data_IF_077926129271
#
_entry.id   IF_077926129271
#
_cell.length_a   1.000
_cell.length_b   1.000
_cell.length_c   1.000
_cell.angle_alpha   90.00
_cell.angle_beta   90.00
_cell.angle_gamma   90.00
#
_symmetry.space_group_name_H-M   'P 1'
#
loop_
_entity.id
_entity.type
_entity.pdbx_description
1 polymer ?
#
# COMPACT_ATOMS: atom_id res chain seq x y z
N UNK A 1 -19.27 11.91 -12.36
CA UNK A 1 -18.85 13.09 -11.68
C UNK A 1 -17.20 13.60 -12.22
N UNK A 2 -17.17 15.07 -12.56
CA UNK A 2 -16.96 15.56 -13.86
C UNK A 2 -15.25 15.94 -13.01
N UNK A 3 -13.90 15.07 -13.55
CA UNK A 3 -12.89 14.50 -13.00
C UNK A 3 -11.91 16.18 -13.04
N UNK A 4 -12.22 16.74 -11.81
CA UNK A 4 -11.42 17.70 -11.64
C UNK A 4 -9.62 17.85 -11.04
N UNK A 5 -9.26 17.89 -12.72
CA UNK A 5 -7.70 17.78 -12.89
C UNK A 5 -7.33 18.94 -12.04
N UNK A 6 -7.90 19.56 -11.42
CA UNK A 6 -7.18 21.34 -10.66
C UNK A 6 -6.65 21.33 -9.69
N UNK A 7 -6.70 20.18 -8.52
CA UNK A 7 -6.12 19.77 -7.56
C UNK A 7 -4.44 20.38 -7.16
N UNK A 8 -4.71 20.97 -6.10
CA UNK A 8 -2.94 21.55 -5.59
C UNK A 8 -2.36 20.46 -5.31
N UNK A 9 -3.04 19.14 -4.96
CA UNK A 9 -1.98 18.22 -4.61
C UNK A 9 -2.02 16.93 -6.23
N UNK A 10 -0.74 16.31 -5.74
CA UNK A 10 -0.62 14.78 -6.98
C UNK A 10 0.00 13.58 -5.42
N UNK A 11 -1.09 12.79 -6.40
CA UNK A 11 -0.38 11.65 -5.70
C UNK A 11 0.00 10.47 -6.29
N UNK A 12 1.35 10.01 -6.16
CA UNK A 12 1.90 9.06 -7.39
C UNK A 12 1.77 7.49 -6.36
N UNK A 13 1.46 6.73 -6.72
CA UNK A 13 0.31 5.37 -6.10
C UNK A 13 1.29 4.21 -7.01
N UNK A 14 1.99 3.44 -6.19
CA UNK A 14 2.49 2.24 -6.60
C UNK A 14 1.58 1.19 -6.38
N UNK A 15 1.05 0.62 -7.34
CA UNK A 15 0.29 -0.40 -7.05
C UNK A 15 0.70 -1.65 -6.58
N UNK A 16 0.29 -2.76 -5.80
CA UNK A 16 0.67 -4.17 -5.51
C UNK A 16 0.43 -5.31 -6.98
N UNK A 17 1.57 -6.25 -6.21
CA UNK A 17 1.43 -6.85 -7.62
C UNK A 17 -0.26 -7.98 -7.88
N UNK A 18 -0.61 -7.72 -8.95
CA UNK A 18 -1.24 -8.53 -9.89
C UNK A 18 -1.06 -9.48 -10.40
N UNK A 19 -0.12 -9.60 -10.52
CA UNK A 19 0.37 -11.21 -11.34
C UNK A 19 0.80 -12.11 -10.68
N UNK A 20 0.52 -13.48 -10.83
CA UNK A 20 0.29 -14.63 -10.18
C UNK A 20 1.06 -16.05 -11.30
N UNK A 21 1.25 -15.78 -12.79
CA UNK A 21 1.16 -16.39 -13.41
C UNK A 21 2.90 -17.01 -13.54
N UNK A 22 3.14 -18.02 -14.85
CA UNK A 22 4.46 -18.61 -14.50
C UNK A 22 5.72 -18.04 -15.00
N UNK A 23 5.21 -16.73 -15.93
CA UNK A 23 6.17 -15.84 -16.67
C UNK A 23 7.02 -14.87 -14.95
N UNK A 24 7.79 -14.61 -15.27
CA UNK A 24 8.83 -13.65 -14.16
C UNK A 24 8.42 -12.55 -14.27
N UNK A 25 7.66 -11.68 -14.73
CA UNK A 25 7.24 -10.63 -15.28
C UNK A 25 5.98 -10.21 -16.47
N UNK A 26 4.98 -9.00 -16.08
CA UNK A 26 3.66 -9.16 -16.29
C UNK A 26 4.61 -8.47 -17.84
N UNK A 27 3.99 -9.00 -18.82
CA UNK A 27 3.82 -8.17 -19.87
C UNK A 27 3.08 -6.91 -20.38
N UNK A 28 3.15 -6.25 -20.05
CA UNK A 28 1.90 -4.91 -20.70
C UNK A 28 1.24 -4.84 -21.94
N UNK A 29 1.84 -5.54 -22.67
CA UNK A 29 0.85 -5.82 -24.17
C UNK A 29 -0.31 -6.31 -24.13
N UNK A 30 -0.28 -7.30 -23.14
CA UNK A 30 -1.59 -8.17 -22.79
C UNK A 30 -2.19 -8.08 -21.66
N UNK A 31 -3.47 -8.02 -22.60
CA UNK A 31 -4.86 -7.49 -21.76
C UNK A 31 -5.12 -9.15 -21.25
N UNK A 32 -4.81 -9.11 -19.52
CA UNK A 32 -5.03 -9.83 -18.93
C UNK A 32 -5.87 -9.74 -18.06
N UNK A 33 -6.23 -10.92 -17.16
CA UNK A 33 -6.70 -10.39 -15.44
C UNK A 33 -6.05 -9.67 -14.49
N UNK A 34 -4.70 -9.70 -14.96
CA UNK A 34 -3.66 -8.72 -14.02
C UNK A 34 -4.03 -7.40 -14.55
N UNK A 35 -4.34 -6.72 -15.57
CA UNK A 35 -5.40 -5.08 -15.57
C UNK A 35 -6.50 -5.03 -14.62
N UNK A 36 -7.21 -6.28 -14.45
CA UNK A 36 -8.49 -5.98 -14.28
C UNK A 36 -8.43 -5.97 -12.45
N UNK A 37 -7.50 -6.74 -12.21
CA UNK A 37 -6.71 -6.87 -10.62
C UNK A 37 -6.19 -5.43 -10.50
N UNK A 38 -5.45 -4.95 -11.05
CA UNK A 38 -4.86 -3.31 -10.84
C UNK A 38 -5.85 -2.53 -10.81
N UNK A 39 -6.76 -2.41 -12.05
CA UNK A 39 -7.93 -1.71 -11.90
C UNK A 39 -8.53 -1.44 -10.38
N UNK A 40 -9.00 -3.03 -9.93
CA UNK A 40 -9.40 -3.43 -8.73
C UNK A 40 -9.12 -2.82 -7.69
N UNK A 41 -7.30 -2.57 -7.51
CA UNK A 41 -6.33 -2.26 -6.29
C UNK A 41 -6.39 -0.55 -6.42
N UNK A 42 -6.50 -0.41 -7.73
CA UNK A 42 -6.84 1.32 -8.04
C UNK A 42 -8.02 1.39 -7.65
N UNK A 43 -9.07 0.76 -7.85
CA UNK A 43 -10.41 1.32 -7.59
C UNK A 43 -10.89 1.32 -5.73
N UNK A 44 -9.96 0.29 -5.06
CA UNK A 44 -10.23 0.66 -3.55
C UNK A 44 -9.07 0.78 -2.62
N UNK A 45 -7.80 0.90 -3.19
CA UNK A 45 -6.57 1.35 -2.41
C UNK A 45 -6.39 2.89 -3.12
N UNK A 46 -5.74 3.49 -4.44
CA UNK A 46 -5.40 4.92 -4.54
C UNK A 46 -6.92 5.59 -4.71
N UNK A 47 -7.86 5.36 -4.45
CA UNK A 47 -8.88 5.92 -4.50
C UNK A 47 -9.31 6.80 -2.72
N UNK A 48 -8.31 6.26 -2.01
CA UNK A 48 -8.35 6.76 -1.31
C UNK A 48 -8.20 8.09 -1.17
N UNK A 49 -7.12 8.51 -1.94
CA UNK A 49 -6.24 9.62 -2.13
C UNK A 49 -6.99 11.02 -3.04
N UNK A 50 -8.47 10.37 -3.81
CA UNK A 50 -9.20 10.72 -4.72
C UNK A 50 -9.68 12.60 -4.54
N UNK A 51 -10.10 11.99 -3.19
CA UNK A 51 -10.49 13.37 -2.27
C UNK A 51 -9.75 14.93 -2.64
N UNK A 52 -8.25 14.93 -2.42
CA UNK A 52 -7.29 15.82 -2.51
C UNK A 52 -6.69 15.79 -3.30
N UNK A 53 -6.11 14.35 -4.21
CA UNK A 53 -5.22 14.92 -5.16
C UNK A 53 -5.08 14.25 -6.42
N UNK A 54 -5.02 14.77 -7.53
CA UNK A 54 -4.90 13.70 -9.24
C UNK A 54 -4.31 12.66 -8.78
N UNK A 55 -4.20 11.62 -9.08
CA UNK A 55 -3.88 10.43 -9.12
C UNK A 55 -3.26 10.20 -10.54
N UNK A 56 -1.85 9.72 -9.87
CA UNK A 56 -0.51 9.26 -11.06
C UNK A 56 -0.06 7.64 -10.44
N UNK A 57 -0.76 6.72 -10.99
CA UNK A 57 -0.28 5.08 -10.93
C UNK A 57 0.29 4.83 -12.61
N UNK A 58 1.88 4.30 -12.03
CA UNK A 58 1.83 3.46 -13.51
C UNK A 58 1.52 2.18 -13.57
N UNK A 59 1.56 1.60 -14.98
CA UNK A 59 2.06 0.39 -14.98
C UNK A 59 2.90 0.34 -15.22
N UNK A 60 3.69 -0.64 -14.51
CA UNK A 60 4.87 -1.29 -14.50
C UNK A 60 4.82 -2.65 -15.07
N UNK A 61 6.26 -3.31 -15.18
CA UNK A 61 6.27 -5.16 -15.45
C UNK A 61 6.42 -5.63 -14.24
N UNK A 62 5.07 -5.86 -13.41
CA UNK A 62 5.52 -6.55 -11.94
C UNK A 62 6.08 -7.83 -11.86
N UNK A 63 6.58 -8.03 -11.10
CA UNK A 63 7.11 -8.96 -10.88
C UNK A 63 5.93 -10.16 -10.61
N UNK A 64 6.62 -11.30 -10.91
CA UNK A 64 5.18 -12.42 -10.53
C UNK A 64 5.38 -12.85 -8.81
N UNK A 65 4.18 -12.95 -8.50
CA UNK A 65 4.09 -13.25 -6.96
C UNK A 65 5.24 -14.76 -6.40
N UNK A 66 5.24 -15.24 -7.42
CA UNK A 66 6.53 -16.75 -7.28
C UNK A 66 7.95 -15.32 -7.14
N UNK A 67 8.31 -14.66 -7.75
CA UNK A 67 9.86 -13.88 -7.52
C UNK A 67 9.71 -13.54 -6.18
N UNK A 68 8.62 -12.98 -5.63
CA UNK A 68 8.80 -12.24 -4.39
C UNK A 68 8.82 -13.25 -2.97
N UNK A 69 8.37 -14.76 -3.75
CA UNK A 69 7.96 -15.60 -2.48
C UNK A 69 9.34 -16.66 -2.46
N UNK A 70 10.06 -16.59 -3.49
CA UNK A 70 11.24 -17.75 -3.72
C UNK A 70 12.41 -16.78 -3.97
N UNK A 71 12.48 -15.39 -4.04
CA UNK A 71 13.59 -14.14 -3.71
C UNK A 71 15.04 -15.01 -3.79
N UNK A 72 15.13 -16.08 -3.77
CA UNK A 72 16.84 -16.11 -3.39
C UNK A 72 17.39 -17.15 -5.01
N UNK A 73 16.55 -17.00 -5.76
CA UNK A 73 17.18 -16.96 -7.31
C UNK A 73 17.15 -15.84 -8.35
N UNK A 74 18.24 -15.71 -9.23
CA UNK A 74 18.74 -15.13 -9.89
C UNK A 74 17.53 -14.27 -10.15
N UNK A 75 17.12 -15.28 -11.18
CA UNK A 75 15.62 -14.58 -12.25
C UNK A 75 14.85 -14.04 -11.00
N UNK A 76 14.65 -14.51 -9.63
CA UNK A 76 13.27 -13.43 -9.27
C UNK A 76 14.22 -12.25 -8.58
N UNK A 77 15.47 -11.87 -8.64
CA UNK A 77 15.95 -10.65 -8.13
C UNK A 77 16.22 -10.09 -9.61
N UNK A 78 16.44 -10.52 -10.50
CA UNK A 78 16.35 -9.67 -11.98
C UNK A 78 14.82 -9.47 -12.58
N UNK A 79 14.17 -10.09 -11.89
CA UNK A 79 12.11 -10.02 -12.25
C UNK A 79 12.18 -8.07 -11.33
N UNK A 80 12.50 -8.92 -10.10
CA UNK A 80 12.16 -7.33 -8.88
C UNK A 80 12.83 -6.17 -9.34
N UNK A 81 13.94 -6.48 -9.87
CA UNK A 81 14.79 -5.33 -10.22
C UNK A 81 13.97 -4.18 -11.79
N UNK A 82 13.90 -5.40 -12.62
CA UNK A 82 13.25 -4.90 -13.79
C UNK A 82 11.94 -3.77 -13.39
N UNK A 83 11.13 -4.54 -12.49
CA UNK A 83 9.83 -3.88 -11.88
C UNK A 83 10.03 -2.77 -11.01
N UNK A 84 11.28 -2.39 -10.56
CA UNK A 84 11.46 -1.45 -10.17
C UNK A 84 12.34 -0.65 -10.76
N UNK A 85 13.19 -0.24 -11.78
CA UNK A 85 13.26 0.38 -12.86
C UNK A 85 11.87 0.94 -13.72
N UNK A 86 11.22 -0.02 -13.73
CA UNK A 86 9.97 0.73 -14.37
C UNK A 86 9.61 1.92 -13.67
N UNK A 87 9.13 1.58 -12.22
CA UNK A 87 8.48 2.66 -10.87
C UNK A 87 9.42 3.62 -11.19
N UNK A 88 10.76 3.35 -11.17
CA UNK A 88 11.88 4.25 -10.93
C UNK A 88 11.44 5.67 -12.02
N UNK A 89 11.79 5.16 -13.21
CA UNK A 89 11.41 5.83 -14.39
C UNK A 89 10.35 6.68 -14.62
N UNK A 90 8.91 5.59 -14.40
CA UNK A 90 7.80 6.30 -14.19
C UNK A 90 7.91 7.62 -12.76
N UNK A 91 8.65 7.73 -11.73
CA UNK A 91 8.33 8.62 -10.81
C UNK A 91 9.58 9.63 -11.11
N UNK A 92 10.53 9.31 -11.30
CA UNK A 92 11.31 10.45 -11.94
C UNK A 92 10.57 11.25 -13.27
N UNK A 93 10.31 10.88 -13.97
CA UNK A 93 9.00 11.53 -14.98
C UNK A 93 7.74 12.18 -14.29
N UNK A 94 7.25 11.54 -13.27
CA UNK A 94 6.85 12.30 -12.66
C UNK A 94 6.52 12.91 -11.91
N UNK A 95 8.03 13.27 -10.77
CA UNK A 95 8.51 14.51 -10.69
C UNK A 95 8.89 15.93 -11.51
N UNK A 96 9.16 15.64 -12.90
CA UNK A 96 9.77 16.32 -13.62
C UNK A 96 9.38 16.88 -14.17
N UNK A 97 8.31 16.22 -14.85
CA UNK A 97 7.44 16.24 -16.07
C UNK A 97 5.59 16.39 -15.54
N UNK A 98 5.56 16.01 -14.93
CA UNK A 98 3.83 16.17 -14.48
C UNK A 98 3.76 16.56 -12.99
N UNK A 99 4.68 16.31 -11.97
CA UNK A 99 4.88 17.17 -10.97
C UNK A 99 4.83 18.73 -10.54
N UNK A 100 5.94 18.94 -11.49
CA UNK A 100 6.26 20.50 -11.24
C UNK A 100 6.49 21.67 -10.17
N UNK A 101 6.83 20.72 -9.18
CA UNK A 101 7.05 21.09 -7.71
C UNK A 101 5.89 21.19 -7.00
N UNK A 102 4.37 20.77 -7.10
CA UNK A 102 3.70 20.43 -6.48
C UNK A 102 3.64 19.66 -5.28
N UNK A 103 2.96 20.20 -4.06
CA UNK A 103 3.06 18.90 -3.04
C UNK A 103 2.36 18.03 -3.11
N UNK A 104 3.26 16.64 -2.93
CA UNK A 104 2.60 15.61 -3.49
C UNK A 104 2.95 14.57 -2.44
N UNK A 105 1.94 13.25 -2.21
CA UNK A 105 1.59 12.25 -1.82
C UNK A 105 2.57 11.15 -2.69
N UNK A 106 3.48 10.38 -1.74
CA UNK A 106 3.82 9.01 -2.17
C UNK A 106 3.21 7.72 -1.52
N UNK A 107 2.57 6.97 -2.52
CA UNK A 107 1.45 5.96 -1.81
C UNK A 107 1.84 4.76 -2.53
N UNK A 108 1.57 3.64 -1.64
CA UNK A 108 2.04 2.24 -1.92
C UNK A 108 1.31 1.19 -1.10
N UNK A 109 1.44 -0.06 -1.69
CA UNK A 109 1.13 -1.37 -1.24
C UNK A 109 1.70 -2.50 -1.89
N UNK A 110 2.26 -2.94 -1.02
CA UNK A 110 3.13 -4.68 -0.83
C UNK A 110 4.44 -4.15 -1.80
N UNK A 111 3.94 -5.54 -3.12
CA UNK A 111 5.70 -5.23 -3.81
C UNK A 111 5.51 -3.50 -4.61
N UNK A 112 4.68 -2.74 -4.73
CA UNK A 112 4.74 -1.39 -4.69
C UNK A 112 5.56 -0.49 -3.78
N UNK A 113 6.17 -1.56 -2.90
CA UNK A 113 7.07 -0.69 -1.76
C UNK A 113 8.33 -0.97 -2.04
N UNK A 114 8.64 -2.16 -2.55
CA UNK A 114 9.63 -2.62 -3.27
C UNK A 114 10.75 -0.97 -3.53
N UNK A 115 11.67 -0.86 -2.91
CA UNK A 115 12.68 0.32 -3.39
C UNK A 115 12.15 1.32 -2.72
N UNK A 116 10.23 1.69 -3.33
CA UNK A 116 10.15 2.96 -2.19
C UNK A 116 10.73 4.02 -1.74
N UNK A 117 11.45 3.42 -0.29
CA UNK A 117 11.60 3.97 0.68
C UNK A 117 13.72 4.77 -0.68
N UNK A 118 14.14 3.85 -1.68
CA UNK A 118 15.41 4.52 -2.28
C UNK A 118 14.52 5.70 -3.16
N UNK A 119 13.14 5.73 -3.95
CA UNK A 119 12.46 6.52 -4.34
C UNK A 119 12.24 7.95 -3.38
N UNK A 120 12.30 7.55 -2.12
CA UNK A 120 12.56 8.59 -0.71
C UNK A 120 13.64 8.98 -0.86
N UNK A 121 14.77 8.57 -0.62
CA UNK A 121 16.27 8.70 -0.47
C UNK A 121 16.91 9.11 -2.03
N UNK A 122 16.77 8.96 -2.74
CA UNK A 122 17.08 9.12 -4.15
C UNK A 122 17.05 10.25 -4.82
N UNK A 123 15.77 11.11 -4.40
CA UNK A 123 15.72 12.58 -4.76
C UNK A 123 15.62 13.81 -3.65
N UNK A 124 16.45 13.12 -2.81
CA UNK A 124 17.17 14.43 -1.82
C UNK A 124 16.51 15.49 -1.04
N UNK A 125 16.97 16.43 -1.69
CA UNK A 125 16.10 17.84 -0.81
C UNK A 125 14.95 18.31 -1.46
N UNK A 126 14.70 17.69 -2.91
CA UNK A 126 13.63 18.25 -3.39
C UNK A 126 12.32 17.13 -2.78
N UNK A 127 12.58 16.40 -2.20
CA UNK A 127 11.49 15.59 -1.86
C UNK A 127 11.07 15.67 -0.47
N UNK A 128 12.31 16.37 0.01
CA UNK A 128 11.74 17.00 1.54
C UNK A 128 10.94 17.73 1.59
N UNK A 129 11.13 18.80 0.66
CA UNK A 129 10.40 20.15 0.57
C UNK A 129 8.97 19.91 -0.01
N UNK A 130 8.74 19.24 -1.08
CA UNK A 130 7.36 18.86 -1.68
C UNK A 130 6.67 17.78 -1.15
N UNK A 131 7.17 16.37 -0.68
CA UNK A 131 6.49 15.12 0.18
C UNK A 131 6.35 15.93 1.08
N UNK A 132 4.28 15.74 0.33
CA UNK A 132 3.67 15.79 2.22
C UNK A 132 2.99 14.95 3.04
N UNK A 133 3.33 13.38 2.43
CA UNK A 133 3.03 12.33 3.31
C UNK A 133 3.76 11.41 2.40
N UNK A 134 4.30 10.32 3.07
CA UNK A 134 4.12 8.76 1.93
C UNK A 134 3.68 7.36 2.78
N UNK A 135 3.02 6.95 2.41
CA UNK A 135 2.17 5.41 2.80
C UNK A 135 2.36 4.67 2.07
N UNK A 136 3.19 3.61 2.52
CA UNK A 136 4.09 2.83 2.31
C UNK A 136 3.58 1.64 3.38
N UNK A 137 2.25 0.97 2.62
CA UNK A 137 1.57 0.02 3.60
C UNK A 137 1.94 -1.44 2.89
N UNK A 138 1.65 -2.40 3.87
CA UNK A 138 1.82 -3.53 3.86
C UNK A 138 3.08 -4.54 3.63
N UNK A 139 4.54 -3.52 3.35
CA UNK A 139 5.60 -3.86 3.60
C UNK A 139 6.34 -3.70 4.97
N UNK A 140 6.98 -4.71 5.08
CA UNK A 140 7.81 -3.93 6.21
C UNK A 140 8.91 -2.88 6.50
N UNK A 141 8.71 -2.07 7.08
CA UNK A 141 9.77 -0.87 7.33
C UNK A 141 10.08 -0.99 8.74
N UNK A 142 11.49 -1.24 8.96
CA UNK A 142 12.20 -1.60 10.19
C UNK A 142 11.99 -0.27 11.13
N UNK A 143 11.97 -0.23 12.01
CA UNK A 143 12.24 1.00 13.16
C UNK A 143 13.53 1.91 13.23
N UNK A 144 14.56 0.66 13.37
CA UNK A 144 15.99 0.99 13.12
C UNK A 144 16.25 1.60 11.80
N UNK A 145 15.83 1.08 10.82
CA UNK A 145 15.82 1.79 9.03
C UNK A 145 15.10 2.82 9.05
N UNK A 146 14.23 3.07 9.52
CA UNK A 146 13.75 4.64 9.25
C UNK A 146 14.37 5.41 10.06
N UNK A 147 14.55 5.33 11.20
CA UNK A 147 15.61 6.27 12.59
C UNK A 147 16.74 6.48 11.89
N UNK A 148 17.01 5.92 11.03
CA UNK A 148 18.86 6.13 10.36
C UNK A 148 18.88 6.88 8.91
N UNK A 149 17.46 6.49 8.29
CA UNK A 149 17.47 7.14 7.31
C UNK A 149 17.03 8.39 7.34
N UNK A 150 16.45 9.19 7.85
CA UNK A 150 15.83 11.03 8.47
C UNK A 150 14.87 11.14 8.27
N UNK A 151 13.96 9.98 7.91
CA UNK A 151 12.60 9.74 8.15
C UNK A 151 11.81 9.65 9.28
N UNK A 152 10.78 10.13 9.52
CA UNK A 152 10.11 9.77 10.66
C UNK A 152 8.38 9.30 10.38
N UNK A 153 8.12 8.24 11.71
CA UNK A 153 7.20 7.84 11.79
C UNK A 153 6.11 8.94 12.16
N UNK A 154 4.63 9.08 11.88
CA UNK A 154 3.53 9.93 12.50
C UNK A 154 3.62 9.78 13.94
N UNK A 155 3.90 10.86 14.59
CA UNK A 155 3.17 11.02 16.37
C UNK A 155 1.79 11.70 16.83
N UNK A 156 1.29 12.04 15.46
CA UNK A 156 -0.01 12.35 15.52
C UNK A 156 -0.88 12.21 13.46
N UNK A 157 -2.36 12.36 13.69
CA UNK A 157 -2.73 12.56 12.89
C UNK A 157 -2.52 13.58 11.52
N UNK A 158 -1.65 14.42 11.49
CA UNK A 158 -1.32 16.17 11.19
C UNK A 158 -0.10 16.12 10.76
N UNK A 159 1.11 15.49 11.41
CA UNK A 159 2.94 15.36 11.43
C UNK A 159 3.12 15.83 9.65
N UNK A 160 3.10 16.46 9.33
CA UNK A 160 4.08 16.14 7.51
C UNK A 160 5.07 15.47 7.40
N UNK A 161 5.85 15.31 6.59
CA UNK A 161 6.92 14.46 5.90
C UNK A 161 7.17 13.18 6.72
N UNK A 162 6.07 12.94 6.88
CA UNK A 162 5.94 11.22 7.50
C UNK A 162 5.94 10.18 6.60
N UNK A 163 6.48 9.00 7.05
CA UNK A 163 6.37 8.15 6.84
C UNK A 163 5.14 6.82 7.16
N UNK A 164 4.45 6.91 6.70
CA UNK A 164 3.02 6.14 7.23
C UNK A 164 3.12 4.74 6.89
N UNK A 165 3.12 3.31 7.55
CA UNK A 165 3.50 2.10 7.47
C UNK A 165 2.59 1.24 8.34
N UNK A 166 2.06 0.07 7.94
CA UNK A 166 1.02 -0.68 8.92
C UNK A 166 1.25 -2.15 8.06
N UNK A 167 0.99 -3.27 8.64
CA UNK A 167 0.85 -4.65 8.17
C UNK A 167 -0.23 -5.36 9.33
N UNK A 168 -1.37 -5.75 8.47
CA UNK A 168 -2.98 -5.93 8.99
C UNK A 168 -2.76 -7.34 9.55
N UNK A 169 -3.19 -7.82 10.71
CA UNK A 169 -3.84 -9.34 11.15
C UNK A 169 -4.80 -9.18 12.04
N UNK A 170 -5.52 -9.97 11.78
CA UNK A 170 -6.20 -10.41 12.83
C UNK A 170 -5.73 -10.51 14.31
N UNK A 171 -6.83 -10.52 14.98
CA UNK A 171 -6.61 -10.99 16.47
C UNK A 171 -5.56 -12.00 16.82
N UNK A 172 -4.67 -11.64 17.50
CA UNK A 172 -3.42 -12.71 17.74
C UNK A 172 -2.94 -13.70 16.77
N UNK A 173 -3.52 -12.79 15.33
CA UNK A 173 -2.72 -13.33 13.68
C UNK A 173 -1.18 -13.42 13.55
N UNK A 174 -0.38 -14.09 12.98
CA UNK A 174 0.83 -13.73 12.32
C UNK A 174 0.88 -13.91 11.07
N UNK A 175 1.76 -13.00 10.75
CA UNK A 175 2.09 -13.00 9.10
C UNK A 175 3.40 -14.09 8.54
N UNK A 176 2.94 -15.22 7.80
CA UNK A 176 4.46 -15.84 7.28
C UNK A 176 5.21 -15.31 7.72
N UNK A 177 6.05 -16.24 8.48
CA UNK A 177 7.65 -16.12 8.22
C UNK A 177 8.43 -15.94 7.06
N UNK A 178 8.63 -15.11 6.49
CA UNK A 178 9.12 -14.71 4.74
C UNK A 178 10.02 -13.89 5.31
N UNK A 179 10.97 -14.29 4.29
CA UNK A 179 12.15 -13.36 4.35
C UNK A 179 12.03 -12.19 3.09
N UNK A 180 12.08 -11.15 3.69
CA UNK A 180 12.13 -9.47 2.46
C UNK A 180 13.61 -8.97 2.34
N UNK A 181 13.42 -8.78 1.39
CA UNK A 181 15.01 -7.69 0.87
C UNK A 181 14.15 -5.98 1.70
N UNK A 182 15.09 -6.39 2.40
CA UNK A 182 15.24 -4.73 3.85
C UNK A 182 16.61 -4.81 3.37
N UNK A 183 16.42 -3.06 3.01
CA UNK A 183 17.56 -2.54 3.62
C UNK A 183 18.45 -1.97 4.62
N UNK A 184 19.94 -2.54 4.31
CA UNK A 184 20.86 -2.99 5.34
C UNK A 184 22.25 -1.71 5.10
N UNK A 185 21.93 -0.53 5.65
CA UNK A 185 23.36 0.29 5.12
C UNK A 185 23.00 0.63 4.02
N UNK A 186 24.50 0.34 2.79
CA UNK A 186 23.94 1.00 1.70
C UNK A 186 23.43 -0.27 0.21
N UNK A 187 22.60 -0.92 1.53
CA UNK A 187 22.60 -2.82 0.34
C UNK A 187 21.26 -2.98 0.83
N UNK A 188 20.84 -4.19 -0.07
CA UNK A 188 19.74 -4.47 0.64
C UNK A 188 19.95 -6.23 0.47
N UNK A 189 19.32 -6.68 1.95
CA UNK A 189 19.31 -8.25 2.55
C UNK A 189 17.86 -9.00 2.83
N UNK A 190 17.62 -9.80 2.64
CA UNK A 190 16.97 -10.63 2.26
C UNK A 190 17.01 -11.47 3.72
N UNK A 191 16.19 -11.19 4.73
CA UNK A 191 16.38 -11.23 5.85
C UNK A 191 14.52 -11.30 6.46
N UNK A 192 14.72 -11.78 7.86
CA UNK A 192 13.18 -11.94 8.70
C UNK A 192 13.18 -9.91 8.89
N UNK A 193 12.17 -9.80 8.95
CA UNK A 193 12.21 -7.91 9.62
C UNK A 193 12.01 -8.38 11.46
N UNK A 194 12.71 -7.19 11.95
CA UNK A 194 13.01 -6.66 12.85
C UNK A 194 11.62 -6.03 13.28
N UNK A 195 11.34 -5.03 14.34
CA UNK A 195 10.44 -4.15 14.71
C UNK A 195 9.96 -3.55 13.84
N UNK A 196 8.65 -3.40 13.88
CA UNK A 196 8.37 -2.73 12.39
C UNK A 196 8.01 -1.30 12.87
N UNK A 197 7.80 -0.28 11.44
CA UNK A 197 7.76 1.16 12.13
C UNK A 197 6.27 1.58 11.85
N UNK A 198 5.33 1.21 12.87
CA UNK A 198 3.97 0.92 12.68
C UNK A 198 3.15 2.09 13.29
N UNK A 199 2.26 2.49 12.39
CA UNK A 199 1.23 3.93 13.20
C UNK A 199 0.13 2.83 12.62
N UNK A 200 -0.98 3.00 13.95
CA UNK A 200 -2.12 2.47 13.97
C UNK A 200 -3.37 3.56 13.35
N UNK A 201 -4.17 2.97 11.58
CA UNK A 201 -4.74 4.20 11.23
C UNK A 201 -5.90 4.79 11.35
N UNK A 202 -6.23 3.96 13.13
CA UNK A 202 -7.73 4.79 13.62
C UNK A 202 -7.31 5.61 14.63
N UNK A 203 -5.88 5.67 15.71
CA UNK A 203 -5.74 6.79 16.28
C UNK A 203 -4.48 7.19 16.14
N UNK A 204 -3.57 6.71 15.26
CA UNK A 204 -2.67 7.61 14.86
C UNK A 204 -1.08 7.32 16.29
N UNK A 205 -2.01 6.58 17.21
CA UNK A 205 -1.20 6.12 18.73
C UNK A 205 0.10 5.15 17.75
N UNK A 206 0.79 4.79 18.22
CA UNK A 206 1.86 3.58 18.72
C UNK A 206 1.68 3.05 19.81
N UNK A 207 0.66 2.55 20.17
CA UNK A 207 0.80 2.11 21.84
C UNK A 207 -0.24 0.79 21.61
N UNK A 208 0.07 0.00 22.41
CA UNK A 208 -0.71 -1.59 22.80
C UNK A 208 -2.09 -1.44 22.93
N UNK A 209 -2.68 -0.41 22.98
CA UNK A 209 -4.31 -0.03 23.38
C UNK A 209 -4.76 -0.73 22.11
N UNK A 210 -6.37 -1.03 22.34
CA UNK A 210 -7.29 -1.47 21.45
C UNK A 210 -8.09 0.48 20.74
N UNK A 211 -8.02 0.56 19.56
CA UNK A 211 -8.59 1.90 19.49
C UNK A 211 -9.72 1.50 18.23
N UNK A 212 -11.45 1.79 18.56
CA UNK A 212 -11.93 1.92 17.96
C UNK A 212 -12.57 2.34 17.06
N UNK A 213 -12.83 2.13 15.60
CA UNK A 213 -13.54 3.12 14.35
C UNK A 213 -15.03 3.84 14.94
N UNK A 214 -14.87 4.75 14.94
CA UNK A 214 -16.02 5.97 15.03
C UNK A 214 -16.47 6.22 13.59
N UNK A 215 -16.21 5.36 12.79
CA UNK A 215 -16.57 5.40 11.28
C UNK A 215 -16.23 4.11 10.73
N UNK A 216 -17.28 4.21 9.59
CA UNK A 216 -17.29 3.31 8.63
C UNK A 216 -16.06 3.67 7.85
N UNK A 217 -15.53 2.27 7.49
CA UNK A 217 -14.12 2.54 7.18
C UNK A 217 -13.53 1.00 6.34
N UNK A 218 -14.39 0.35 5.99
CA UNK A 218 -14.13 -0.98 5.46
C UNK A 218 -14.59 -0.48 3.92
N UNK A 219 -13.72 -0.75 3.20
CA UNK A 219 -14.19 -0.19 1.78
C UNK A 219 -14.68 -1.80 0.67
N UNK A 220 -15.44 -2.21 0.12
CA UNK A 220 -15.68 -3.20 -0.53
C UNK A 220 -15.73 -3.50 -2.00
N UNK A 221 -15.25 -3.91 -2.53
CA UNK A 221 -15.87 -4.04 -4.28
C UNK A 221 -17.22 -4.86 -4.41
N UNK A 222 -18.22 -4.90 -4.81
CA UNK A 222 -19.33 -5.71 -5.67
C UNK A 222 -18.84 -6.07 -7.08
N UNK A 223 -18.39 -7.08 -7.31
CA UNK A 223 -17.62 -7.56 -8.72
C UNK A 223 -18.87 -8.18 -9.33
N UNK A 224 -19.05 -8.14 -10.59
CA UNK A 224 -19.94 -8.96 -11.22
C UNK A 224 -19.00 -10.11 -11.84
N UNK A 225 -19.59 -11.20 -12.79
CA UNK A 225 -19.11 -11.94 -13.43
C UNK A 225 -17.79 -12.75 -12.41
N UNK A 226 -16.71 -12.64 -13.52
CA UNK A 226 -15.42 -13.59 -12.60
C UNK A 226 -15.22 -12.61 -11.65
N UNK A 227 -14.80 -13.14 -10.07
CA UNK A 227 -14.43 -12.43 -9.18
C UNK A 227 -12.95 -12.48 -9.43
N UNK A 228 -11.85 -11.96 -10.42
CA UNK A 228 -10.44 -11.89 -10.44
C UNK A 228 -9.62 -11.60 -9.07
N UNK A 229 -9.74 -11.27 -8.03
CA UNK A 229 -9.33 -10.86 -7.07
C UNK A 229 -9.35 -11.64 -5.96
N UNK A 230 -10.27 -12.86 -6.16
CA UNK A 230 -10.58 -14.43 -5.58
C UNK A 230 -9.69 -15.51 -6.17
N UNK A 231 -9.55 -14.97 -7.90
CA UNK A 231 -9.24 -16.21 -8.85
C UNK A 231 -7.83 -15.47 -8.87
N UNK A 232 -7.37 -16.26 -8.54
CA UNK A 232 -5.70 -15.77 -8.53
C UNK A 232 -5.05 -16.68 -9.49
N UNK A 233 -5.56 -17.39 -10.36
CA UNK A 233 -5.03 -18.50 -11.91
C UNK A 233 -5.84 -18.10 -12.81
N UNK A 234 -6.74 -17.06 -12.30
CA UNK A 234 -7.23 -16.59 -13.99
C UNK A 234 -5.83 -15.93 -14.69
N UNK A 235 -6.06 -16.18 -15.87
CA UNK A 235 -4.66 -15.79 -17.11
C UNK A 235 -5.12 -14.75 -17.67
N UNK A 236 -6.14 -14.89 -18.75
CA UNK A 236 -6.63 -14.24 -19.46
C UNK A 236 -7.43 -13.31 -19.08
N UNK A 237 -7.89 -12.52 -19.85
CA UNK A 237 -9.17 -10.89 -19.97
C UNK A 237 -10.69 -12.02 -19.23
N UNK A 238 -11.10 -11.55 -17.94
CA UNK A 238 -12.46 -12.21 -18.00
C UNK A 238 -13.59 -11.16 -18.06
N UNK A 239 -14.78 -11.79 -17.79
CA UNK A 239 -15.97 -11.36 -17.50
C UNK A 239 -16.80 -9.99 -16.48
N UNK A 240 -15.12 -10.08 -15.28
CA UNK A 240 -15.68 -9.52 -14.39
C UNK A 240 -15.58 -7.95 -14.24
N UNK A 241 -15.96 -7.05 -13.79
CA UNK A 241 -16.13 -5.83 -13.69
C UNK A 241 -16.76 -5.25 -12.20
N UNK A 242 -15.94 -4.24 -11.86
CA UNK A 242 -16.24 -3.42 -10.59
C UNK A 242 -17.74 -2.84 -10.90
N UNK A 243 -18.82 -3.37 -9.90
CA UNK A 243 -20.27 -3.02 -10.20
C UNK A 243 -20.24 -1.66 -9.79
N UNK A 244 -19.74 -1.44 -8.11
CA UNK A 244 -20.30 -0.40 -7.25
C UNK A 244 -18.79 -0.85 -5.93
N UNK A 245 -18.61 0.28 -5.38
CA UNK A 245 -17.57 0.57 -4.01
C UNK A 245 -18.47 0.65 -3.08
N UNK A 246 -19.25 -0.03 -1.69
CA UNK A 246 -19.68 -0.14 -0.96
C UNK A 246 -19.02 0.06 0.51
N UNK A 247 -19.73 0.59 1.52
CA UNK A 247 -19.09 0.47 2.71
C UNK A 247 -20.42 -0.81 3.10
N UNK A 248 -19.89 -1.82 3.66
CA UNK A 248 -21.07 -2.92 4.70
C UNK A 248 -21.32 -2.29 5.73
N UNK A 249 -22.71 -2.54 6.24
CA UNK A 249 -23.41 -2.22 7.05
C UNK A 249 -23.02 -2.46 8.45
N UNK A 250 -23.33 -1.87 9.67
CA UNK A 250 -23.07 -2.26 10.61
C UNK A 250 -20.89 -2.57 11.01
N UNK A 251 -20.57 -1.90 10.45
CA UNK A 251 -19.09 -2.42 10.50
C UNK A 251 -18.30 -1.72 11.96
N UNK A 252 -17.80 -2.71 12.54
CA UNK A 252 -16.96 -2.44 14.02
C UNK A 252 -15.57 -3.08 13.37
N UNK A 253 -14.63 -2.19 13.44
CA UNK A 253 -13.18 -2.40 13.69
C UNK A 253 -12.53 -2.11 14.76
N UNK A 254 -11.84 -2.35 15.57
CA UNK A 254 -10.79 -2.13 16.84
C UNK A 254 -9.55 -2.34 16.19
N UNK A 255 -8.65 -1.71 16.31
CA UNK A 255 -7.40 -1.92 15.59
C UNK A 255 -6.08 -1.75 16.78
N UNK A 256 -5.20 -2.49 17.25
CA UNK A 256 -3.87 -2.30 18.01
C UNK A 256 -2.46 -2.52 17.47
N UNK A 257 -0.89 -1.70 17.96
CA UNK A 257 0.43 -2.55 17.13
C UNK A 257 0.31 -3.65 18.46
N UNK A 258 0.83 -4.81 17.82
CA UNK A 258 1.42 -5.69 18.70
C UNK A 258 3.12 -5.41 18.80
N UNK A 259 3.54 -5.69 20.00
CA UNK A 259 4.94 -5.83 20.44
C UNK A 259 5.98 -5.46 19.05
N UNK A 260 6.00 -6.39 17.84
CA UNK A 260 6.86 -6.55 16.63
C UNK A 260 5.58 -5.47 15.78
N UNK A 261 4.93 -4.86 16.15
CA UNK A 261 4.85 -3.68 15.18
C UNK A 261 3.39 -4.14 14.23
N UNK A 262 2.82 -5.36 14.34
CA UNK A 262 1.62 -5.89 13.44
C UNK A 262 0.31 -5.54 13.73
N UNK A 263 -0.33 -4.09 13.01
CA UNK A 263 -1.47 -3.78 13.52
C UNK A 263 -2.53 -5.46 13.51
N UNK A 264 -3.03 -5.66 14.31
CA UNK A 264 -3.99 -6.48 15.52
C UNK A 264 -5.28 -5.77 14.74
N UNK A 265 -6.30 -6.30 14.49
CA UNK A 265 -7.80 -6.18 14.15
C UNK A 265 -8.61 -7.22 14.78
N UNK A 266 -9.56 -6.53 15.12
CA UNK A 266 -11.01 -7.32 15.42
C UNK A 266 -12.21 -6.76 15.35
N UNK A 267 -12.97 -7.02 15.17
CA UNK A 267 -14.98 -6.74 14.63
C UNK A 267 -15.12 -7.28 13.93
N UNK A 268 -16.68 -7.16 14.17
CA UNK A 268 -17.67 -8.04 12.86
C UNK A 268 -17.45 -7.90 11.38
N UNK A 269 -16.56 -6.91 11.18
CA UNK A 269 -16.08 -6.61 9.91
C UNK A 269 -14.77 -7.49 9.63
N UNK A 270 -14.29 -7.76 10.39
CA UNK A 270 -13.17 -8.62 10.33
C UNK A 270 -12.93 -10.11 10.55
N UNK A 271 -13.59 -10.38 10.95
CA UNK A 271 -14.77 -11.55 11.50
C UNK A 271 -15.31 -11.82 10.24
N UNK A 272 -16.02 -11.01 9.26
CA UNK A 272 -16.85 -11.66 8.36
C UNK A 272 -15.18 -11.64 7.00
N UNK A 273 -14.45 -11.16 7.17
CA UNK A 273 -13.32 -11.53 6.11
C UNK A 273 -12.58 -12.44 6.47
N UNK A 274 -11.97 -13.09 7.72
CA UNK A 274 -11.51 -14.04 8.31
C UNK A 274 -12.44 -15.52 8.01
N UNK A 275 -13.67 -15.21 8.04
CA UNK A 275 -14.64 -16.54 7.41
C UNK A 275 -14.18 -17.41 6.23
N UNK A 276 -13.24 -16.83 5.79
CA UNK A 276 -12.54 -17.27 4.14
C UNK A 276 -11.08 -17.71 4.82
N UNK A 277 -10.35 -17.60 5.90
CA UNK A 277 -9.19 -17.83 6.05
C UNK A 277 -9.12 -18.98 6.65
N UNK A 278 -8.25 -19.72 4.97
CA UNK A 278 -8.11 -21.28 5.49
C UNK A 278 -6.53 -21.87 6.24
N UNK A 279 -5.79 -20.71 6.21
CA UNK A 279 -4.27 -20.94 6.45
C UNK A 279 -4.43 -20.66 8.85
N UNK A 280 -5.52 -19.87 8.73
CA UNK A 280 -5.38 -19.90 10.51
C UNK A 280 -4.47 -19.08 10.91
N UNK A 281 -4.11 -18.42 9.74
CA UNK A 281 -2.68 -17.03 10.01
C UNK A 281 -3.68 -15.79 10.73
N UNK A 282 -4.83 -16.10 9.83
CA UNK A 282 -5.57 -14.33 9.93
C UNK A 282 -4.69 -13.30 9.45
N UNK A 283 -3.66 -13.69 8.55
CA UNK A 283 -3.06 -12.66 7.73
C UNK A 283 -4.11 -11.76 6.70
N UNK A 284 -4.05 -10.25 6.88
CA UNK A 284 -5.39 -9.49 6.38
C UNK A 284 -4.56 -8.78 5.03
N UNK A 285 -3.11 -8.92 4.69
CA UNK A 285 -2.42 -8.14 3.97
C UNK A 285 -3.06 -7.91 2.52
N UNK A 286 -3.75 -8.25 2.29
CA UNK A 286 -4.39 -7.93 0.73
C UNK A 286 -5.62 -6.91 1.30
N UNK A 287 -5.60 -6.75 2.40
CA UNK A 287 -7.22 -5.70 2.89
C UNK A 287 -6.74 -4.54 3.65
N UNK A 288 -5.78 -4.31 3.65
CA UNK A 288 -4.37 -3.24 4.57
C UNK A 288 -5.22 -2.15 4.40
N UNK A 289 -5.30 -1.99 3.19
CA UNK A 289 -5.87 -0.45 2.75
C UNK A 289 -7.67 -0.17 2.86
N UNK A 290 -8.24 -1.55 2.40
CA UNK A 290 -9.69 -1.61 1.98
C UNK A 290 -10.64 -1.40 3.92
N UNK A 291 -9.50 -2.16 4.88
CA UNK A 291 -9.91 -2.19 5.75
C UNK A 291 -9.74 -0.71 6.89
N UNK A 292 -9.10 -0.08 6.36
CA UNK A 292 -8.91 1.60 6.81
C UNK A 292 -9.04 2.61 5.66
N UNK A 293 -9.63 2.07 4.92
CA UNK A 293 -10.07 3.28 3.65
C UNK A 293 -10.41 4.89 4.02
N UNK A 294 -11.49 4.86 4.62
CA UNK A 294 -11.60 6.30 5.45
C UNK A 294 -11.10 6.49 6.33
N UNK A 295 -10.40 6.08 7.16
CA UNK A 295 -9.19 6.74 7.90
C UNK A 295 -8.24 7.35 7.45
N UNK A 296 -7.41 6.41 6.49
CA UNK A 296 -6.70 6.75 5.02
C UNK A 296 -7.16 7.93 4.12
N UNK A 297 -8.27 8.53 4.25
CA UNK A 297 -8.50 9.04 3.46
C UNK A 297 -8.53 10.52 4.22
N UNK A 298 -9.51 10.34 5.18
CA UNK A 298 -9.25 11.32 6.03
C UNK A 298 -8.59 12.26 6.92
N UNK A 299 -7.07 10.81 7.13
CA UNK A 299 -5.94 11.28 7.37
C UNK A 299 -5.19 12.46 6.66
N UNK A 300 -5.10 11.52 4.91
CA UNK A 300 -4.89 12.90 4.08
C UNK A 300 -4.93 14.04 3.22
N UNK A 301 -6.29 13.84 4.13
CA UNK A 301 -7.29 15.30 4.10
C UNK A 301 -6.34 16.14 5.00
N UNK A 302 -6.36 15.91 6.89
CA UNK A 302 -5.86 16.48 7.37
C UNK A 302 -4.75 17.20 7.23
N UNK A 303 -3.50 15.94 6.73
CA UNK A 303 -2.31 16.36 6.46
C UNK A 303 -1.84 17.23 5.02
N UNK A 304 -3.15 17.09 4.11
CA UNK A 304 -2.65 18.11 3.26
C UNK A 304 -3.57 19.83 3.77
N UNK A 305 -4.39 19.74 4.42
CA UNK A 305 -4.66 20.70 5.25
C UNK A 305 -3.27 21.67 6.06
N UNK A 306 -2.97 20.57 6.62
CA UNK A 306 -2.08 21.13 7.63
C UNK A 306 -0.67 21.28 6.83
N UNK A 307 0.09 20.32 5.98
CA UNK A 307 0.56 21.16 5.04
C UNK A 307 0.87 22.58 4.37
N UNK A 308 -0.86 22.55 3.46
CA UNK A 308 -0.94 23.78 2.89
C UNK A 308 -0.85 25.34 3.56
N UNK A 309 -1.05 24.94 5.26
CA UNK A 309 -1.30 25.83 5.90
C UNK A 309 -2.37 26.15 6.13
N UNK A 310 -3.70 25.40 5.53
CA UNK A 310 -5.40 25.32 5.67
C UNK A 310 -5.97 24.92 6.82
#
# INVERSE_FOLDING_TARGET
>A
ENINFNKEINCFFVHPTGFFLKDWNFDLNKETATFQRTELMLATQASAFNGISNIYAPQYRQATFAAISTNQHESSINSLELAYSDVKNAFEYFLFEINKNKPFILASHSQGWLRAEVLLVGCGSYLKQNRMAAYLIGYPLEQDYLSSSGFSKPTNETDPQVVIQFQTVGESGKRPRLKFWLPEGNCYKLKEPGALASANPISWQQDNVWHSSDIESLLMPKISGQNVFLDYLAEGKTNGKIKELWFPDDQEISAKLSYDGLLETKGSSIDRILKRDISGMKDLHIWDYQIFWSHIRKNAEKRAQSFLGK
#
